data_IF_364401070655
#
_entry.id   IF_364401070655
#
_cell.length_a   1.000
_cell.length_b   1.000
_cell.length_c   1.000
_cell.angle_alpha   90.00
_cell.angle_beta   90.00
_cell.angle_gamma   90.00
#
_symmetry.space_group_name_H-M   'P 1'
#
loop_
_entity.id
_entity.type
_entity.pdbx_description
1 polymer ?
#
# COMPACT_ATOMS: atom_id res chain seq x y z
N UNK A 1 9.64 -16.44 -0.65
CA UNK A 1 9.08 -15.00 -0.42
C UNK A 1 7.34 -15.06 0.18
N UNK A 2 7.57 -14.95 1.62
CA UNK A 2 6.34 -15.31 2.59
C UNK A 2 5.00 -13.65 2.25
N UNK A 3 3.79 -14.17 2.71
CA UNK A 3 2.87 -12.71 2.03
C UNK A 3 3.06 -11.85 3.00
N UNK A 4 3.86 -11.84 3.96
CA UNK A 4 4.10 -10.40 4.61
C UNK A 4 5.44 -9.68 3.68
N UNK A 5 6.10 -10.41 3.19
CA UNK A 5 7.07 -9.48 2.23
C UNK A 5 6.67 -9.53 0.75
N UNK A 6 5.43 -10.25 0.27
CA UNK A 6 4.88 -9.34 -1.05
C UNK A 6 4.06 -8.15 -0.63
N UNK A 7 3.54 -8.34 0.85
CA UNK A 7 2.81 -6.97 0.58
C UNK A 7 3.57 -5.85 1.06
N UNK A 8 4.20 -6.25 1.78
CA UNK A 8 5.41 -4.72 2.02
C UNK A 8 5.93 -4.53 0.72
N UNK A 9 6.98 -5.48 -0.10
CA UNK A 9 7.44 -5.03 -1.23
C UNK A 9 6.20 -4.16 -1.96
N UNK A 10 5.10 -4.55 -2.12
CA UNK A 10 3.60 -4.36 -3.54
C UNK A 10 3.83 -3.10 -2.69
N UNK A 11 3.28 -2.29 -1.56
CA UNK A 11 3.12 -0.91 -0.29
C UNK A 11 4.22 -0.34 -0.77
N UNK A 12 5.48 -0.74 -0.66
CA UNK A 12 6.99 0.26 -1.27
C UNK A 12 7.06 0.73 -2.89
N UNK A 13 6.72 -0.27 -3.33
CA UNK A 13 6.58 0.15 -5.14
C UNK A 13 5.64 1.62 -4.98
N UNK A 14 4.36 1.25 -4.61
CA UNK A 14 3.62 2.18 -4.72
C UNK A 14 3.92 3.38 -3.85
N UNK A 15 4.23 3.38 -3.13
CA UNK A 15 4.74 4.40 -2.30
C UNK A 15 6.09 5.69 -3.07
N UNK A 16 6.89 4.58 -3.46
CA UNK A 16 8.08 4.74 -4.66
C UNK A 16 7.71 5.76 -5.83
N UNK A 17 6.94 5.44 -6.30
CA UNK A 17 6.19 5.51 -7.50
C UNK A 17 5.04 7.24 -7.07
N UNK A 18 4.65 6.95 -6.39
CA UNK A 18 3.91 8.31 -5.77
C UNK A 18 5.22 9.40 -5.32
N UNK A 19 6.24 8.97 -4.60
CA UNK A 19 7.06 10.06 -4.55
C UNK A 19 8.15 10.46 -5.51
N UNK A 20 8.41 9.72 -6.40
CA UNK A 20 8.88 10.14 -7.57
C UNK A 20 8.38 10.86 -8.71
N UNK A 21 7.05 10.83 -8.74
CA UNK A 21 5.67 11.55 -9.37
C UNK A 21 5.48 13.11 -8.77
N UNK A 22 4.81 12.94 -7.37
CA UNK A 22 4.72 13.75 -6.91
C UNK A 22 5.48 14.73 -6.36
N UNK A 23 6.61 14.37 -5.51
CA UNK A 23 7.66 14.65 -4.72
C UNK A 23 8.84 15.02 -5.29
N UNK A 24 9.28 14.97 -7.33
CA UNK A 24 10.38 15.14 -7.85
C UNK A 24 11.30 14.06 -7.82
N UNK A 25 11.38 13.22 -6.44
CA UNK A 25 12.34 12.13 -6.38
C UNK A 25 12.90 11.45 -7.43
N UNK A 26 14.23 10.89 -7.72
CA UNK A 26 14.44 10.00 -8.26
C UNK A 26 15.24 8.95 -8.37
N UNK A 27 15.96 8.58 -6.88
CA UNK A 27 16.77 7.65 -6.43
C UNK A 27 16.11 7.44 -5.03
N UNK A 28 16.29 8.00 -4.04
CA UNK A 28 15.57 8.03 -2.80
C UNK A 28 13.91 8.35 -2.30
N UNK A 29 13.31 7.87 -1.24
CA UNK A 29 12.19 8.36 -0.96
C UNK A 29 12.52 9.91 -0.11
N UNK A 30 11.69 10.66 -0.12
CA UNK A 30 11.18 11.71 0.46
C UNK A 30 11.16 11.41 2.13
N UNK A 31 11.11 12.15 3.31
CA UNK A 31 11.05 11.65 4.50
C UNK A 31 10.13 11.67 4.39
N UNK A 32 8.82 12.28 4.38
CA UNK A 32 7.74 11.98 4.38
C UNK A 32 7.20 10.65 3.76
N UNK A 33 7.62 9.99 2.85
CA UNK A 33 7.11 8.91 2.24
C UNK A 33 8.26 7.92 2.51
N UNK A 34 9.39 8.05 3.40
CA UNK A 34 10.23 6.90 4.43
C UNK A 34 9.11 7.04 5.16
N UNK A 35 9.12 8.11 6.19
CA UNK A 35 8.63 7.96 7.41
C UNK A 35 6.71 7.05 7.04
N UNK A 36 5.80 7.02 5.90
CA UNK A 36 5.11 6.27 5.51
C UNK A 36 4.88 5.37 5.40
N UNK A 37 6.19 4.89 5.02
CA UNK A 37 6.76 3.54 4.32
C UNK A 37 7.00 2.54 5.62
N UNK A 38 7.60 2.56 6.79
CA UNK A 38 8.02 2.59 7.80
C UNK A 38 7.10 2.35 8.54
N UNK A 39 6.19 3.20 8.98
CA UNK A 39 4.75 3.07 9.41
C UNK A 39 3.75 1.80 9.11
N UNK A 40 3.80 1.89 7.42
CA UNK A 40 2.69 0.71 6.59
C UNK A 40 3.68 -0.64 7.00
N UNK A 41 4.71 -0.50 7.53
CA UNK A 41 5.39 -2.04 7.57
C UNK A 41 5.43 -2.60 8.73
N UNK A 42 5.64 -1.63 9.78
CA UNK A 42 5.22 -2.29 10.98
C UNK A 42 3.79 -2.10 11.07
N UNK A 43 2.76 -1.52 10.13
CA UNK A 43 1.86 -2.10 10.17
C UNK A 43 1.18 -4.03 9.82
N UNK A 44 1.57 -4.06 8.91
CA UNK A 44 1.93 -5.18 8.32
C UNK A 44 2.73 -6.15 9.15
N UNK A 45 4.00 -5.75 9.66
CA UNK A 45 4.14 -6.61 10.46
C UNK A 45 3.02 -7.39 11.98
N UNK A 46 2.70 -6.36 12.39
CA UNK A 46 1.97 -6.90 13.73
C UNK A 46 0.28 -6.79 13.47
N UNK A 47 0.40 -7.49 12.10
CA UNK A 47 -1.12 -7.41 11.91
C UNK A 47 -1.96 -8.70 12.99
N UNK A 48 -2.89 -8.53 13.48
CA UNK A 48 -3.75 -9.57 13.89
C UNK A 48 -4.73 -10.54 12.88
N UNK A 49 -5.23 -9.17 12.06
CA UNK A 49 -6.36 -10.17 10.97
C UNK A 49 -5.41 -10.46 9.49
N UNK A 50 -4.07 -10.71 9.67
CA UNK A 50 -3.46 -11.20 8.53
C UNK A 50 -4.22 -12.29 7.64
N UNK A 51 -4.52 -13.63 8.36
CA UNK A 51 -5.27 -14.56 7.61
C UNK A 51 -6.26 -14.40 7.03
N UNK A 52 -7.24 -13.72 8.17
CA UNK A 52 -8.58 -13.62 7.48
C UNK A 52 -8.63 -12.53 6.50
N UNK A 53 -8.18 -11.48 7.00
CA UNK A 53 -8.27 -10.41 5.71
C UNK A 53 -7.60 -10.76 4.04
N UNK A 54 -7.62 -10.19 2.73
CA UNK A 54 -6.91 -9.87 1.56
C UNK A 54 -6.82 -8.64 1.43
N UNK A 55 -6.84 -7.20 1.91
CA UNK A 55 -6.57 -6.02 1.88
C UNK A 55 -6.53 -5.31 3.81
N UNK A 56 -5.60 -4.31 3.47
CA UNK A 56 -5.85 -3.18 4.76
C UNK A 56 -7.20 -2.74 4.44
N UNK A 57 -7.85 -2.18 3.63
CA UNK A 57 -9.06 -1.26 2.98
C UNK A 57 -10.05 -2.35 3.80
N UNK A 58 -10.18 -3.48 3.40
CA UNK A 58 -11.36 -4.09 3.93
C UNK A 58 -11.34 -4.46 5.49
N UNK A 59 -10.48 -3.85 6.33
CA UNK A 59 -9.95 -4.99 7.82
C UNK A 59 -11.11 -3.24 8.38
N UNK A 60 -12.18 -4.66 9.19
CA UNK A 60 -12.62 -3.48 10.27
C UNK A 60 -11.92 -3.15 11.66
N UNK A 61 -10.98 -3.37 11.75
CA UNK A 61 -9.68 -2.75 13.00
C UNK A 61 -9.42 -1.46 12.29
N UNK A 62 -9.66 -0.55 13.08
CA UNK A 62 -9.01 0.73 12.73
C UNK A 62 -7.54 1.00 13.42
N UNK A 63 -6.58 0.14 12.91
CA UNK A 63 -5.15 0.32 13.19
C UNK A 63 -4.42 1.37 13.27
N UNK A 64 -4.48 2.15 11.69
CA UNK A 64 -3.67 3.13 11.04
C UNK A 64 -3.91 4.33 11.71
N UNK A 65 -3.55 5.31 11.78
CA UNK A 65 -3.40 6.88 12.95
C UNK A 65 -4.15 7.29 11.10
N UNK A 66 -4.97 8.52 11.95
CA UNK A 66 -5.81 9.46 10.74
C UNK A 66 -5.34 10.19 9.40
N UNK A 67 -3.98 10.70 9.79
CA UNK A 67 -3.12 11.15 9.19
C UNK A 67 -2.37 10.36 8.30
N UNK A 68 -2.00 9.37 9.11
CA UNK A 68 -0.94 8.29 7.97
C UNK A 68 -2.36 7.57 7.44
N UNK A 69 -3.48 7.06 7.97
CA UNK A 69 -4.39 6.64 6.37
C UNK A 69 -4.69 7.56 5.34
N UNK A 70 -4.62 8.49 5.42
CA UNK A 70 -5.04 10.03 4.30
C UNK A 70 -4.02 9.72 3.47
N UNK A 71 -2.36 9.20 3.86
CA UNK A 71 -1.46 10.11 3.20
C UNK A 71 -1.20 8.63 2.33
N UNK A 72 -1.66 6.85 3.02
CA UNK A 72 -1.40 5.62 2.34
C UNK A 72 -2.99 5.69 1.54
N UNK A 73 -3.97 6.17 1.50
CA UNK A 73 -4.92 6.32 0.66
C UNK A 73 -4.50 7.04 -0.70
N UNK A 74 -3.84 8.45 -0.10
CA UNK A 74 -3.33 9.52 -1.26
C UNK A 74 -2.68 8.45 -2.61
N UNK A 75 -1.74 7.66 -2.08
CA UNK A 75 -0.55 6.82 -2.44
C UNK A 75 -1.52 5.47 -3.43
N UNK A 76 -2.42 5.30 -2.53
CA UNK A 76 -3.14 3.97 -3.20
C UNK A 76 -4.06 4.50 -4.31
N UNK A 77 -4.43 5.98 -4.04
CA UNK A 77 -5.17 5.97 -5.26
C UNK A 77 -5.11 6.63 -6.94
N UNK A 78 -3.61 6.82 -6.37
CA UNK A 78 -2.37 7.07 -7.25
C UNK A 78 -1.91 6.23 -7.92
N UNK A 79 -1.13 5.57 -6.86
CA UNK A 79 -0.20 4.30 -7.83
C UNK A 79 -1.09 3.29 -8.13
N UNK A 80 -2.64 2.12 -7.86
CA UNK A 80 -2.90 1.60 -7.64
C UNK A 80 -3.46 1.44 -9.19
N UNK A 81 -3.77 2.39 -9.83
CA UNK A 81 -4.22 2.31 -11.12
C UNK A 81 -3.03 2.20 -12.02
N UNK A 82 -1.57 2.57 -11.63
CA UNK A 82 -0.55 2.40 -12.71
C UNK A 82 0.26 0.99 -12.24
N UNK A 83 -0.31 0.25 -11.13
CA UNK A 83 0.34 -0.85 -10.46
C UNK A 83 -0.46 -1.98 -11.39
N UNK A 84 -1.25 -1.46 -11.90
CA UNK A 84 -2.09 -2.23 -12.78
C UNK A 84 -1.11 -3.12 -14.16
N UNK A 85 -0.40 -2.00 -14.82
CA UNK A 85 0.31 -2.09 -15.62
C UNK A 85 1.87 -3.02 -15.71
N UNK A 86 2.27 -3.14 -14.20
CA UNK A 86 3.08 -3.43 -14.11
C UNK A 86 3.21 -5.22 -13.49
N UNK A 87 1.93 -5.42 -12.49
CA UNK A 87 1.41 -6.61 -12.02
C UNK A 87 -0.22 -6.84 -12.58
N UNK A 88 0.07 -7.33 -13.63
CA UNK A 88 -1.70 -7.68 -14.16
C UNK A 88 -2.65 -8.55 -13.37
N UNK A 89 -1.51 -9.69 -13.03
CA UNK A 89 -2.62 -10.85 -12.13
C UNK A 89 -2.98 -10.23 -11.13
N UNK A 90 -2.39 -9.68 -10.26
CA UNK A 90 -3.02 -9.16 -8.57
C UNK A 90 -3.76 -7.69 -8.84
N UNK A 91 -3.55 -7.31 -9.11
CA UNK A 91 -4.36 -6.16 -9.93
C UNK A 91 -6.27 -6.61 -10.17
N UNK A 92 -5.85 -7.41 -11.09
CA UNK A 92 -7.21 -8.25 -11.81
C UNK A 92 -8.33 -8.62 -10.13
N UNK A 93 -7.41 -9.65 -9.20
CA UNK A 93 -7.70 -10.04 -8.27
C UNK A 93 -8.90 -8.51 -7.10
N UNK A 94 -8.02 -7.56 -6.87
CA UNK A 94 -8.01 -6.42 -6.86
C UNK A 94 -9.18 -5.77 -7.17
N UNK A 95 -9.72 -5.55 -8.11
CA UNK A 95 -10.75 -4.91 -9.10
C UNK A 95 -11.95 -5.56 -8.78
N UNK A 96 -11.71 -7.28 -9.13
CA UNK A 96 -12.78 -8.08 -8.60
C UNK A 96 -13.69 -8.38 -7.36
N UNK A 97 -12.52 -7.87 -6.50
CA UNK A 97 -13.02 -7.83 -4.74
C UNK A 97 -13.54 -6.09 -4.76
N UNK A 98 -12.88 -5.35 -5.15
CA UNK A 98 -13.46 -3.88 -5.12
C UNK A 98 -14.89 -3.31 -5.43
N UNK A 99 -15.40 -4.16 -6.84
CA UNK A 99 -16.33 -4.22 -7.63
C UNK A 99 -17.49 -5.32 -6.44
N UNK A 100 -17.29 -5.87 -6.25
CA UNK A 100 -18.34 -6.66 -5.09
C UNK A 100 -18.66 -6.47 -3.65
N UNK A 101 -18.18 -5.03 -3.66
CA UNK A 101 -18.73 -4.81 -2.11
C UNK A 101 -19.37 -3.55 -2.23
#
# INVERSE_FOLDING_TARGET
MNKIEKEKQISELMIKLYCNKNHNTKKTLCQQCETLKDYTFKRIDYCPNRQTKTFCSSCETHCYKRDMAEQIRKVMRFSGPRMLLYHPITAIKHIIATIRS
#
